data_IF_404352907370
#
_entry.id   IF_404352907370
#
_cell.length_a   1.000
_cell.length_b   1.000
_cell.length_c   1.000
_cell.angle_alpha   90.00
_cell.angle_beta   90.00
_cell.angle_gamma   90.00
#
_symmetry.space_group_name_H-M   'P 1'
#
loop_
_entity.id
_entity.type
_entity.pdbx_description
1 polymer ?
#
# COMPACT_ATOMS: atom_id res chain seq x y z
N UNK A 1 11.01 -3.36 -23.50
CA UNK A 1 9.96 -3.31 -22.85
C UNK A 1 9.24 -1.97 -23.88
N UNK A 2 7.69 -2.19 -23.81
CA UNK A 2 7.06 -1.26 -24.69
C UNK A 2 5.81 -0.53 -23.83
N UNK A 3 5.66 0.93 -23.74
CA UNK A 3 4.75 1.24 -22.99
C UNK A 3 4.21 1.83 -23.48
N UNK A 4 2.60 1.48 -23.03
CA UNK A 4 1.16 1.80 -23.58
C UNK A 4 0.38 2.61 -22.62
N UNK A 5 0.03 3.96 -23.14
CA UNK A 5 -0.95 5.07 -22.66
C UNK A 5 -2.46 3.53 -22.81
N UNK A 6 -2.73 3.70 -21.39
CA UNK A 6 -4.24 3.06 -21.17
C UNK A 6 -4.87 3.45 -19.83
N UNK A 7 -6.11 3.58 -20.33
CA UNK A 7 -6.93 4.20 -18.71
C UNK A 7 -7.78 2.59 -18.02
N UNK A 8 -7.62 2.02 -17.12
CA UNK A 8 -8.34 0.96 -16.23
C UNK A 8 -10.25 1.10 -16.69
N UNK A 9 -10.69 2.24 -16.91
CA UNK A 9 -11.78 2.76 -16.92
C UNK A 9 -12.16 2.48 -18.10
N UNK A 10 -11.44 2.85 -18.95
CA UNK A 10 -11.84 2.19 -20.42
C UNK A 10 -10.93 0.96 -21.47
N UNK A 11 -11.48 -0.39 -21.06
CA UNK A 11 -11.11 -1.47 -21.29
C UNK A 11 -10.37 -1.40 -23.04
N UNK A 12 -11.19 -1.16 -24.05
CA UNK A 12 -10.75 -1.08 -25.32
C UNK A 12 -9.41 -0.25 -25.58
N UNK A 13 -8.54 0.26 -24.71
CA UNK A 13 -7.36 0.96 -24.79
C UNK A 13 -6.06 0.48 -24.43
N UNK A 14 -6.65 -1.14 -23.83
CA UNK A 14 -5.40 -1.88 -23.25
C UNK A 14 -5.85 -3.62 -23.32
N UNK A 15 -7.30 -3.73 -24.07
CA UNK A 15 -7.45 -5.06 -23.95
C UNK A 15 -6.79 -5.99 -24.86
N UNK A 16 -6.50 -6.07 -25.94
CA UNK A 16 -5.76 -5.94 -26.72
C UNK A 16 -4.16 -6.79 -26.52
N UNK A 17 -3.52 -5.83 -25.59
CA UNK A 17 -2.63 -6.21 -24.86
C UNK A 17 -2.27 -7.38 -23.80
N UNK A 18 -3.73 -7.23 -22.92
CA UNK A 18 -4.04 -8.36 -21.90
C UNK A 18 -4.65 -9.68 -22.68
N UNK A 19 -5.36 -10.24 -23.80
CA UNK A 19 -4.96 -10.96 -24.91
C UNK A 19 -3.77 -11.48 -25.21
N UNK A 20 -2.53 -10.69 -25.62
CA UNK A 20 -1.74 -11.50 -25.85
C UNK A 20 -0.47 -11.43 -24.56
N UNK A 21 -0.94 -10.67 -23.25
CA UNK A 21 0.81 -11.50 -22.21
C UNK A 21 -0.22 -12.30 -21.30
N UNK A 22 0.74 -13.27 -21.17
CA UNK A 22 0.54 -14.47 -20.28
C UNK A 22 0.41 -14.06 -18.56
N UNK A 23 0.59 -13.04 -18.46
CA UNK A 23 0.41 -12.95 -16.72
C UNK A 23 0.09 -11.28 -17.08
N UNK A 24 -0.60 -10.85 -16.29
CA UNK A 24 -1.21 -9.36 -15.91
C UNK A 24 -1.29 -9.19 -14.24
N UNK A 25 -0.28 -7.99 -14.06
CA UNK A 25 0.51 -7.36 -12.80
C UNK A 25 -0.56 -6.15 -12.88
N UNK A 26 -1.63 -6.18 -11.87
CA UNK A 26 -2.90 -4.91 -11.62
C UNK A 26 -2.04 -4.31 -10.63
N UNK A 27 -1.27 -3.38 -10.50
CA UNK A 27 -0.82 -2.48 -9.39
C UNK A 27 -1.93 -1.25 -9.58
N UNK A 28 -2.26 -0.84 -10.74
CA UNK A 28 -3.20 0.65 -11.21
C UNK A 28 -4.44 0.56 -9.69
N UNK A 29 -4.07 1.79 -8.91
CA UNK A 29 -5.00 1.92 -8.21
C UNK A 29 -5.13 3.81 -7.58
N UNK A 30 -6.07 4.12 -7.27
CA UNK A 30 -5.77 4.84 -6.75
C UNK A 30 -5.95 5.40 -5.46
N UNK A 31 -4.71 6.61 -4.57
CA UNK A 31 -4.73 6.76 -3.00
C UNK A 31 -4.99 8.21 -2.96
N UNK A 32 -6.24 8.13 -2.25
CA UNK A 32 -6.31 9.47 -1.26
C UNK A 32 -7.18 9.95 -0.17
N UNK A 33 -6.93 11.02 0.87
CA UNK A 33 -7.17 10.95 2.07
C UNK A 33 -8.32 11.94 1.79
N UNK A 34 -8.17 12.64 0.75
CA UNK A 34 -9.29 13.91 0.46
C UNK A 34 -10.93 13.47 0.24
N UNK A 35 -11.80 14.11 0.70
CA UNK A 35 -13.18 14.08 0.23
C UNK A 35 -13.30 14.02 -0.91
N UNK A 36 -12.82 14.96 -1.67
CA UNK A 36 -13.33 15.57 -2.85
C UNK A 36 -12.83 14.83 -3.77
N UNK A 37 -11.94 13.77 -3.16
CA UNK A 37 -11.53 12.68 -4.46
C UNK A 37 -12.32 10.79 -3.89
N UNK A 38 -13.21 11.00 -3.76
CA UNK A 38 -13.57 9.47 -3.05
C UNK A 38 -14.71 8.97 -3.80
N UNK A 39 -15.11 9.67 -4.62
CA UNK A 39 -16.09 9.07 -5.49
C UNK A 39 -15.26 8.88 -6.96
N UNK A 40 -14.28 9.42 -7.41
CA UNK A 40 -13.17 9.18 -8.24
C UNK A 40 -12.41 7.94 -8.15
N UNK A 41 -12.13 8.13 -6.34
CA UNK A 41 -11.36 7.02 -5.88
C UNK A 41 -11.53 5.59 -6.10
N UNK A 42 -12.69 5.33 -5.53
CA UNK A 42 -14.37 4.26 -5.41
C UNK A 42 -14.51 3.86 -7.26
N UNK A 43 -14.47 4.47 -7.90
CA UNK A 43 -15.20 4.42 -9.24
C UNK A 43 -13.49 3.83 -10.26
N UNK A 44 -12.29 4.32 -9.84
CA UNK A 44 -11.21 3.83 -10.60
C UNK A 44 -10.56 2.66 -9.77
N UNK A 45 -11.05 2.25 -8.73
CA UNK A 45 -10.75 1.01 -8.20
C UNK A 45 -11.31 0.17 -8.13
N UNK A 46 -13.00 0.31 -8.19
CA UNK A 46 -13.72 -0.73 -7.85
C UNK A 46 -13.97 -1.01 -9.52
N UNK A 47 -14.68 -0.61 -10.88
CA UNK A 47 -14.35 -0.22 -12.04
C UNK A 47 -13.24 -0.82 -13.20
N UNK A 48 -12.11 -0.12 -12.70
CA UNK A 48 -11.06 -0.62 -12.82
C UNK A 48 -10.77 -2.08 -13.13
N UNK A 49 -10.79 -2.27 -11.46
CA UNK A 49 -10.29 -4.14 -11.19
C UNK A 49 -11.46 -4.62 -11.60
N UNK A 50 -12.75 -4.39 -11.88
CA UNK A 50 -13.10 -5.24 -12.58
C UNK A 50 -13.31 -5.31 -14.05
N UNK A 51 -12.72 -4.42 -14.52
CA UNK A 51 -12.34 -4.30 -16.30
C UNK A 51 -11.57 -5.46 -16.22
N UNK A 52 -10.39 -5.27 -15.36
CA UNK A 52 -8.62 -6.22 -15.73
C UNK A 52 -9.08 -7.46 -15.44
N UNK A 53 -9.84 -8.00 -14.06
CA UNK A 53 -10.51 -9.19 -14.11
C UNK A 53 -11.20 -9.65 -14.89
N UNK A 54 -12.64 -9.52 -15.34
CA UNK A 54 -13.00 -9.53 -16.78
C UNK A 54 -12.51 -10.42 -17.90
N UNK A 55 -11.66 -9.41 -18.54
CA UNK A 55 -10.86 -9.48 -19.37
C UNK A 55 -9.87 -10.36 -19.24
N UNK A 56 -9.02 -10.29 -17.81
CA UNK A 56 -8.08 -11.61 -17.43
C UNK A 56 -8.91 -12.99 -17.60
N UNK A 57 -10.51 -13.55 -16.94
CA UNK A 57 -10.74 -14.06 -17.26
C UNK A 57 -11.35 -14.55 -18.34
N UNK A 58 -11.81 -13.58 -19.74
CA UNK A 58 -12.28 -14.32 -20.78
C UNK A 58 -11.30 -14.11 -22.12
N UNK A 59 -9.79 -13.97 -21.73
CA UNK A 59 -9.02 -14.16 -22.20
C UNK A 59 -7.60 -15.56 -21.72
N UNK A 60 -8.52 -15.90 -19.96
CA UNK A 60 -7.97 -16.71 -20.15
C UNK A 60 -6.13 -16.56 -19.53
N UNK A 61 -6.06 -15.40 -19.03
CA UNK A 61 -4.85 -14.55 -18.51
C UNK A 61 -4.86 -15.12 -16.99
N UNK A 62 -3.36 -15.04 -16.73
CA UNK A 62 -3.42 -15.05 -15.03
C UNK A 62 -3.05 -13.71 -14.40
N UNK A 63 -4.03 -13.76 -13.35
CA UNK A 63 -4.05 -11.89 -12.76
C UNK A 63 -3.35 -12.06 -11.49
N UNK A 64 -1.78 -11.27 -11.21
CA UNK A 64 -1.79 -11.15 -9.79
C UNK A 64 -2.03 -9.66 -9.45
N UNK A 65 -2.91 -9.43 -8.49
CA UNK A 65 -4.01 -8.35 -8.13
C UNK A 65 -3.15 -7.85 -6.89
N UNK A 66 -2.29 -6.92 -7.01
CA UNK A 66 -2.26 -5.89 -5.58
C UNK A 66 -3.65 -5.04 -5.15
N UNK A 67 -3.55 -5.73 -3.74
CA UNK A 67 -4.40 -5.19 -3.02
C UNK A 67 -3.89 -4.04 -1.99
N UNK A 68 -3.61 -4.71 -0.21
CA UNK A 68 -3.42 -3.92 0.72
C UNK A 68 -3.81 -4.50 1.69
N UNK A 69 -2.43 -4.30 2.61
CA UNK A 69 -2.93 -4.68 4.30
C UNK A 69 -4.33 -3.57 4.70
N UNK A 70 -4.62 -2.33 4.03
CA UNK A 70 -5.84 -1.76 4.54
C UNK A 70 -6.93 -2.51 3.79
N UNK A 71 -7.01 -3.67 2.85
CA UNK A 71 -8.02 -4.21 2.77
C UNK A 71 -8.57 -5.83 3.75
N UNK A 72 -7.41 -5.49 4.38
CA UNK A 72 -7.66 -7.19 5.88
C UNK A 72 -8.60 -6.08 7.16
N UNK A 73 -8.73 -7.25 7.99
CA UNK A 73 -9.63 -6.81 8.84
C UNK A 73 -8.74 -6.15 10.11
N UNK A 74 -9.53 -6.32 10.92
CA UNK A 74 -8.33 -5.48 12.19
C UNK A 74 -8.12 -6.64 13.59
N UNK A 75 -7.18 -6.68 14.15
CA UNK A 75 -6.90 -7.49 15.08
C UNK A 75 -7.89 -7.37 16.10
N UNK A 76 -8.19 -8.58 16.87
CA UNK A 76 -9.04 -9.51 17.45
C UNK A 76 -8.69 -8.81 19.11
N UNK A 77 -7.64 -8.80 19.83
CA UNK A 77 -7.29 -8.01 20.54
C UNK A 77 -5.69 -6.71 20.11
N UNK A 78 -5.40 -5.85 21.45
CA UNK A 78 -4.57 -4.98 21.11
C UNK A 78 -3.47 -6.03 20.80
N UNK A 79 -2.59 -6.20 20.09
CA UNK A 79 -0.81 -6.94 19.90
C UNK A 79 -1.13 -8.24 19.16
N UNK A 80 -2.24 -8.51 18.39
CA UNK A 80 -2.36 -9.85 17.60
C UNK A 80 -1.77 -9.43 16.31
N UNK A 81 -1.55 -10.89 16.01
CA UNK A 81 -1.12 -10.23 14.12
C UNK A 81 -2.27 -10.55 13.59
N UNK A 82 -2.85 -9.05 12.40
CA UNK A 82 -3.41 -9.65 11.43
C UNK A 82 -2.67 -10.45 10.66
N UNK A 83 -3.14 -11.64 9.57
CA UNK A 83 -2.86 -12.78 8.79
C UNK A 83 -3.89 -12.52 7.66
N UNK A 84 -3.72 -13.31 6.90
CA UNK A 84 -4.82 -13.74 5.32
C UNK A 84 -6.33 -13.90 6.06
N UNK A 85 -6.40 -15.07 7.13
CA UNK A 85 -7.77 -14.99 7.54
C UNK A 85 -8.58 -14.56 8.36
N UNK A 86 -7.86 -12.86 8.94
CA UNK A 86 -8.27 -12.01 9.67
C UNK A 86 -9.83 -11.33 8.81
N UNK A 87 -10.56 -11.84 9.85
CA UNK A 87 -11.55 -11.45 9.03
C UNK A 87 -12.19 -9.48 9.15
N UNK A 88 -12.96 -9.01 7.93
CA UNK A 88 -13.19 -7.50 7.83
C UNK A 88 -14.40 -7.10 8.99
N UNK A 89 -14.21 -6.99 10.04
CA UNK A 89 -15.72 -6.55 10.87
C UNK A 89 -16.05 -5.43 10.43
N UNK A 90 -17.36 -5.60 9.90
CA UNK A 90 -18.92 -4.76 9.19
C UNK A 90 -18.88 -3.51 10.34
N UNK A 91 -18.91 -2.48 10.41
CA UNK A 91 -19.65 -1.46 10.90
C UNK A 91 -18.39 -1.02 11.79
N UNK A 92 -16.84 -1.36 11.59
CA UNK A 92 -15.94 -0.32 11.91
C UNK A 92 -15.63 0.78 11.01
N UNK A 93 -15.62 1.74 11.57
CA UNK A 93 -14.76 3.03 10.28
C UNK A 93 -13.56 3.00 9.82
N UNK A 94 -13.98 2.66 8.76
CA UNK A 94 -12.61 2.18 7.74
C UNK A 94 -12.44 3.42 7.39
N UNK A 95 -11.32 3.90 6.70
CA UNK A 95 -11.19 4.52 5.43
C UNK A 95 -11.86 4.51 4.47
N UNK A 96 -12.08 5.47 3.57
CA UNK A 96 -12.61 5.32 2.46
C UNK A 96 -11.52 4.55 1.31
N UNK A 97 -10.38 4.81 1.31
CA UNK A 97 -9.39 4.28 0.82
C UNK A 97 -9.56 2.45 0.85
N UNK A 98 -9.61 2.26 2.54
CA UNK A 98 -9.22 0.61 2.99
C UNK A 98 -10.69 0.06 2.29
N UNK A 99 -12.19 0.83 2.58
CA UNK A 99 -12.87 0.35 1.82
C UNK A 99 -13.08 0.43 -0.09
N UNK A 100 -12.50 0.94 -0.58
CA UNK A 100 -12.00 0.73 -2.12
C UNK A 100 -11.76 -0.15 -2.33
N UNK A 101 -9.70 -0.59 -1.55
CA UNK A 101 -9.64 -1.85 -1.56
C UNK A 101 -9.88 -2.84 -1.39
N UNK A 102 -10.74 -3.06 -0.14
CA UNK A 102 -11.61 -4.20 0.18
C UNK A 102 -12.69 -4.77 -0.62
N UNK A 103 -13.56 -3.98 -1.25
CA UNK A 103 -14.48 -3.99 -2.03
C UNK A 103 -13.74 -4.56 -3.31
N UNK A 104 -12.68 -3.82 -4.47
CA UNK A 104 -11.99 -4.15 -5.22
C UNK A 104 -11.52 -5.66 -5.28
N UNK A 105 -11.13 -5.97 -3.84
CA UNK A 105 -10.52 -7.76 -3.76
C UNK A 105 -11.66 -8.32 -3.93
N UNK A 106 -13.00 -8.38 -3.50
CA UNK A 106 -13.97 -8.61 -2.79
C UNK A 106 -14.77 -9.25 -4.83
N UNK A 107 -14.14 -8.35 -5.60
CA UNK A 107 -14.32 -8.26 -6.94
C UNK A 107 -13.71 -8.98 -7.44
N UNK A 108 -12.53 -9.19 -7.15
CA UNK A 108 -11.19 -10.35 -7.88
C UNK A 108 -12.09 -11.76 -7.04
N UNK A 109 -12.19 -12.20 -5.79
CA UNK A 109 -12.61 -12.70 -5.65
C UNK A 109 -14.06 -13.64 -5.88
N UNK A 110 -14.86 -12.94 -6.57
CA UNK A 110 -16.13 -13.05 -7.40
C UNK A 110 -15.60 -13.57 -8.68
N UNK A 111 -14.56 -12.72 -9.00
CA UNK A 111 -14.17 -13.44 -10.97
C UNK A 111 -13.10 -14.74 -10.52
N UNK A 112 -12.29 -14.76 -9.33
CA UNK A 112 -11.95 -16.57 -8.92
C UNK A 112 -12.58 -17.75 -9.06
N UNK A 113 -13.93 -16.97 -7.85
CA UNK A 113 -15.03 -18.33 -8.14
C UNK A 113 -15.81 -18.41 -9.43
N UNK A 114 -15.91 -17.54 -10.38
CA UNK A 114 -16.08 -17.97 -12.00
C UNK A 114 -14.64 -18.30 -12.49
N UNK A 115 -13.93 -18.78 -12.28
CA UNK A 115 -12.45 -19.25 -13.11
C UNK A 115 -11.09 -18.98 -13.02
N UNK A 116 -11.72 -17.78 -12.50
CA UNK A 116 -10.40 -16.39 -12.71
C UNK A 116 -9.22 -17.21 -12.61
N UNK A 117 -7.97 -17.70 -13.07
CA UNK A 117 -7.18 -17.50 -12.68
C UNK A 117 -5.83 -16.91 -11.85
N UNK A 118 -6.05 -16.52 -10.44
CA UNK A 118 -5.26 -14.97 -10.08
C UNK A 118 -4.56 -15.45 -8.45
N UNK A 119 -3.78 -14.76 -8.45
CA UNK A 119 -3.48 -14.42 -7.10
C UNK A 119 -3.33 -12.92 -6.49
N UNK A 120 -3.42 -13.00 -5.38
CA UNK A 120 -3.55 -11.65 -4.45
C UNK A 120 -2.70 -11.35 -3.55
N UNK A 121 -2.09 -10.24 -3.63
CA UNK A 121 -1.16 -9.98 -2.95
C UNK A 121 -1.26 -8.68 -2.17
N UNK A 122 -1.20 -8.55 -0.99
CA UNK A 122 -1.81 -7.86 0.28
C UNK A 122 -0.27 -7.27 0.61
N UNK A 123 0.63 -5.88 0.02
CA UNK A 123 1.93 -5.14 0.98
C UNK A 123 1.23 -4.26 2.01
N UNK A 124 2.06 -4.50 2.92
CA UNK A 124 2.21 -3.39 4.06
C UNK A 124 2.53 -2.21 3.21
N UNK A 125 2.50 -1.09 4.20
CA UNK A 125 3.57 0.22 3.92
C UNK A 125 4.99 -0.02 2.32
N UNK A 126 4.66 0.32 1.24
CA UNK A 126 5.77 -0.05 0.29
C UNK A 126 6.44 1.18 0.46
N UNK A 127 7.93 0.57 0.91
CA UNK A 127 9.04 1.97 0.76
C UNK A 127 10.24 1.23 -0.24
N UNK A 128 10.06 2.48 -0.76
CA UNK A 128 11.13 2.35 -1.94
C UNK A 128 11.11 3.78 -2.83
N UNK A 129 12.28 3.98 -3.75
CA UNK A 129 12.69 4.94 -4.26
C UNK A 129 11.34 4.92 -5.77
N UNK A 130 10.81 6.50 -6.05
CA UNK A 130 9.42 6.35 -7.17
C UNK A 130 9.77 8.08 -7.72
N UNK A 131 8.46 8.34 -7.20
CA UNK A 131 7.68 9.64 -7.11
C UNK A 131 8.04 10.61 -6.08
N UNK A 132 8.86 11.21 -5.87
CA UNK A 132 9.43 11.85 -4.74
C UNK A 132 8.36 12.93 -4.24
N UNK A 133 7.24 12.86 -4.45
CA UNK A 133 5.81 13.80 -4.05
C UNK A 133 4.74 13.26 -3.65
N UNK A 134 4.80 11.97 -3.76
CA UNK A 134 3.32 11.09 -3.18
C UNK A 134 3.95 9.98 -2.31
N UNK A 135 2.91 9.43 -1.25
CA UNK A 135 2.55 8.32 -0.56
C UNK A 135 4.51 8.37 0.10
N UNK A 136 4.83 7.25 0.53
CA UNK A 136 5.76 7.35 1.42
C UNK A 136 6.99 7.69 1.20
N UNK A 137 7.60 7.95 -0.24
CA UNK A 137 8.61 8.31 -0.74
C UNK A 137 8.32 10.33 -0.45
N UNK A 138 6.94 10.54 -0.62
CA UNK A 138 7.26 11.73 0.37
C UNK A 138 7.09 12.09 1.49
N UNK A 139 6.39 11.36 3.00
CA UNK A 139 6.98 10.42 3.80
C UNK A 139 8.57 10.64 3.97
N UNK A 140 9.46 9.68 3.44
CA UNK A 140 10.96 9.68 3.69
C UNK A 140 11.54 10.86 3.55
N UNK A 141 11.31 11.95 2.68
CA UNK A 141 11.47 12.94 2.41
C UNK A 141 11.31 14.28 3.30
N UNK A 142 10.09 14.03 4.13
CA UNK A 142 9.92 15.08 4.35
C UNK A 142 10.62 14.95 6.22
N UNK A 143 10.54 13.71 6.43
CA UNK A 143 12.15 13.20 7.61
C UNK A 143 13.06 13.20 7.73
N UNK A 144 13.69 12.78 6.27
CA UNK A 144 15.00 13.15 5.28
C UNK A 144 15.42 14.77 5.71
N UNK A 145 14.10 15.28 5.32
CA UNK A 145 14.90 17.17 5.57
C UNK A 145 14.71 17.84 7.27
N UNK A 146 14.44 16.94 8.08
CA UNK A 146 14.88 17.27 9.71
C UNK A 146 13.74 17.25 11.00
N UNK A 147 12.38 16.41 10.50
CA UNK A 147 11.35 16.00 11.06
C UNK A 147 11.78 16.06 12.50
N UNK A 148 10.84 17.08 13.50
CA UNK A 148 11.22 17.13 15.10
C UNK A 148 10.42 15.99 15.64
N UNK A 149 8.73 15.90 14.70
CA UNK A 149 8.53 14.98 16.03
C UNK A 149 8.36 13.52 15.46
N UNK A 150 7.24 12.99 16.77
CA UNK A 150 7.24 11.59 16.11
C UNK A 150 5.70 11.22 16.67
N UNK A 151 5.39 10.34 16.53
CA UNK A 151 4.29 9.33 16.94
C UNK A 151 4.74 7.95 17.42
N UNK A 152 3.51 7.21 17.98
CA UNK A 152 4.02 5.71 18.48
C UNK A 152 3.46 4.69 17.58
N UNK A 153 2.48 5.00 16.89
CA UNK A 153 1.99 4.10 16.36
C UNK A 153 2.61 3.21 15.32
N UNK A 154 2.41 1.75 15.23
CA UNK A 154 3.09 0.75 14.93
C UNK A 154 2.39 0.24 13.25
N UNK A 155 3.13 -0.16 12.28
CA UNK A 155 2.50 -0.55 11.09
C UNK A 155 3.79 -1.38 10.20
N UNK A 156 2.89 -2.62 9.67
CA UNK A 156 3.65 -3.04 8.62
C UNK A 156 4.85 -2.34 7.49
N UNK A 157 6.03 -2.72 7.47
CA UNK A 157 6.97 -2.12 5.89
C UNK A 157 7.46 -3.03 5.46
N UNK A 158 7.39 -3.03 3.39
CA UNK A 158 8.20 -3.84 3.34
C UNK A 158 8.73 -3.15 1.49
N UNK A 159 10.14 -3.41 1.53
CA UNK A 159 10.62 -2.95 0.46
C UNK A 159 9.75 -3.45 -0.92
N UNK A 160 10.00 -2.00 -1.86
CA UNK A 160 8.97 -2.45 -2.99
C UNK A 160 9.91 -3.65 -4.46
N UNK A 161 10.68 -3.68 -3.99
CA UNK A 161 11.79 -4.54 -4.52
C UNK A 161 11.22 -6.42 -4.22
N UNK A 162 10.91 -6.16 -2.70
CA UNK A 162 10.22 -7.80 -2.23
C UNK A 162 8.99 -7.71 -2.74
N UNK A 163 8.31 -6.67 -2.88
CA UNK A 163 7.04 -6.91 -3.44
C UNK A 163 6.76 -7.06 -4.75
N UNK A 164 7.93 -6.82 -5.77
CA UNK A 164 8.00 -6.82 -7.18
C UNK A 164 8.41 -8.35 -7.64
N UNK A 165 9.73 -8.58 -6.56
CA UNK A 165 9.80 -10.32 -6.50
C UNK A 165 9.19 -11.67 -6.44
N UNK A 166 7.98 -10.91 -5.05
CA UNK A 166 7.25 -11.86 -4.42
C UNK A 166 5.75 -12.19 -5.79
N UNK A 167 5.27 -10.95 -5.94
CA UNK A 167 4.55 -10.97 -7.54
C UNK A 167 5.33 -11.57 -8.81
N UNK A 168 6.62 -11.77 -9.14
CA UNK A 168 6.54 -12.46 -9.99
C UNK A 168 6.78 -13.95 -9.78
N UNK A 169 7.37 -14.15 -8.51
CA UNK A 169 7.49 -15.50 -8.16
C UNK A 169 6.05 -16.37 -7.91
N UNK A 170 4.66 -15.34 -7.59
CA UNK A 170 3.46 -15.96 -7.21
C UNK A 170 2.54 -15.97 -8.84
N UNK A 171 3.09 -14.76 -9.81
CA UNK A 171 2.39 -15.41 -11.09
C UNK A 171 3.16 -16.44 -11.30
N UNK A 172 4.27 -16.43 -11.43
CA UNK A 172 4.86 -17.84 -12.79
C UNK A 172 4.42 -19.25 -11.87
N UNK A 173 4.45 -18.83 -10.27
CA UNK A 173 3.98 -20.45 -9.54
C UNK A 173 2.74 -20.83 -9.83
N UNK A 174 2.43 -21.83 -10.99
CA UNK A 174 1.47 -22.52 -11.16
C UNK A 174 0.39 -23.36 -10.05
N UNK A 175 0.92 -23.68 -9.09
CA UNK A 175 0.62 -24.26 -7.82
C UNK A 175 0.07 -23.48 -7.23
N UNK A 176 -0.03 -22.30 -7.19
CA UNK A 176 -0.45 -21.14 -5.77
C UNK A 176 -2.00 -20.68 -7.16
N UNK A 177 -3.15 -20.93 -6.71
CA UNK A 177 -4.64 -20.64 -7.55
C UNK A 177 -5.32 -20.12 -6.17
N UNK A 178 -5.92 -19.05 -6.84
CA UNK A 178 -7.34 -18.13 -5.41
C UNK A 178 -6.65 -18.08 -4.05
N UNK A 179 -5.83 -17.68 -4.13
CA UNK A 179 -4.64 -17.26 -2.74
C UNK A 179 -4.73 -15.99 -2.16
N UNK A 180 -4.41 -15.78 -1.57
CA UNK A 180 -4.08 -14.48 -0.84
C UNK A 180 -2.80 -14.74 -0.01
N UNK A 181 -1.74 -13.58 0.11
CA UNK A 181 -0.48 -13.32 0.27
C UNK A 181 -0.13 -11.85 1.26
N UNK A 182 -0.29 -11.59 2.54
CA UNK A 182 0.35 -10.68 3.06
C UNK A 182 1.81 -10.29 3.10
N UNK A 183 2.58 -9.42 2.08
CA UNK A 183 4.18 -8.70 2.29
C UNK A 183 3.95 -7.69 2.94
N UNK A 184 4.88 -8.63 4.19
CA UNK A 184 5.12 -7.35 5.16
C UNK A 184 6.67 -7.89 5.29
N UNK A 185 7.89 -6.91 5.09
CA UNK A 185 9.24 -6.89 5.34
C UNK A 185 9.42 -6.77 7.29
N UNK A 186 8.62 -6.18 8.44
CA UNK A 186 8.38 -6.15 9.24
C UNK A 186 7.74 -5.15 9.56
N UNK A 187 7.06 -5.09 11.07
CA UNK A 187 6.60 -4.37 11.61
C UNK A 187 7.11 -3.20 12.81
N UNK A 188 7.00 -1.96 12.66
CA UNK A 188 8.08 -0.77 13.17
C UNK A 188 6.81 0.11 13.38
N UNK A 189 7.72 0.64 14.54
CA UNK A 189 6.76 2.05 15.22
C UNK A 189 7.70 3.10 14.22
N UNK A 190 6.22 4.33 14.00
CA UNK A 190 6.51 5.32 13.51
C UNK A 190 7.84 6.47 13.90
N UNK A 191 7.81 5.98 15.18
CA UNK A 191 8.99 6.34 15.95
C UNK A 191 10.62 5.90 14.88
N UNK A 192 10.71 4.20 15.15
CA UNK A 192 11.59 4.52 14.71
C UNK A 192 12.23 4.23 13.19
N UNK A 193 11.09 4.02 12.13
CA UNK A 193 11.22 4.43 11.03
C UNK A 193 11.81 6.02 10.80
N UNK A 194 11.33 6.99 11.61
CA UNK A 194 11.87 8.39 11.51
C UNK A 194 13.42 8.10 11.47
N UNK A 195 13.49 7.59 13.21
CA UNK A 195 14.97 7.51 13.16
C UNK A 195 15.75 6.93 12.63
N UNK A 196 15.37 6.01 11.98
CA UNK A 196 16.77 5.22 10.88
C UNK A 196 16.61 6.08 9.71
N UNK A 197 15.58 6.63 9.43
CA UNK A 197 15.35 7.74 8.03
C UNK A 197 16.48 8.99 8.54
N UNK A 198 16.15 9.77 9.79
CA UNK A 198 17.17 10.62 10.20
C UNK A 198 18.73 10.53 10.40
N UNK A 199 19.00 9.45 11.14
CA UNK A 199 20.29 8.51 10.83
C UNK A 199 21.05 8.66 9.59
N UNK A 200 20.43 7.78 9.03
CA UNK A 200 20.58 7.55 7.32
C UNK A 200 20.87 8.74 6.79
N UNK A 201 20.54 10.06 6.85
CA UNK A 201 20.50 11.23 6.03
C UNK A 201 21.53 12.10 6.91
N UNK A 202 22.04 11.79 8.38
CA UNK A 202 22.88 12.53 8.88
C UNK A 202 22.37 13.42 9.70
N UNK A 203 20.61 13.44 9.85
CA UNK A 203 20.11 14.23 10.69
C UNK A 203 19.51 13.84 12.33
N UNK A 204 19.68 15.29 12.77
CA UNK A 204 18.85 15.01 14.65
C UNK A 204 17.46 14.03 14.45
N UNK A 205 17.49 13.36 15.18
CA UNK A 205 16.53 12.28 15.01
C UNK A 205 15.48 12.83 15.69
N UNK A 206 14.32 12.88 15.36
CA UNK A 206 12.99 13.51 15.98
C UNK A 206 12.58 13.76 17.51
N UNK A 207 12.46 14.50 18.41
CA UNK A 207 12.71 14.46 20.00
C UNK A 207 11.31 14.61 20.04
N UNK A 208 10.23 15.27 19.78
CA UNK A 208 8.55 15.88 20.11
C UNK A 208 7.59 14.59 19.98
N UNK A 209 7.37 13.95 21.37
CA UNK A 209 6.30 12.97 20.87
C UNK A 209 4.84 13.82 20.77
N UNK A 210 4.36 13.48 19.74
CA UNK A 210 2.93 14.03 19.06
C UNK A 210 1.72 13.13 20.21
N UNK A 211 1.53 13.32 20.86
CA UNK A 211 0.32 12.77 21.67
C UNK A 211 -0.93 12.95 20.86
N UNK A 212 -1.92 12.12 20.88
CA UNK A 212 -3.39 12.22 20.23
C UNK A 212 -4.11 12.92 20.25
N UNK A 213 -4.68 13.85 21.15
CA UNK A 213 -4.82 14.79 21.23
C UNK A 213 -4.14 15.83 20.47
N UNK A 214 -2.94 16.23 20.50
CA UNK A 214 -2.08 17.72 19.59
C UNK A 214 -2.62 16.64 18.05
N UNK A 215 -2.39 16.28 17.24
CA UNK A 215 -2.88 15.62 16.10
C UNK A 215 -4.56 15.66 15.90
N UNK A 216 -4.98 15.59 16.83
CA UNK A 216 -6.77 16.13 16.87
C UNK A 216 -6.77 17.18 16.69
N UNK A 217 -5.85 18.47 17.34
CA UNK A 217 -6.02 19.67 17.22
C UNK A 217 -5.12 19.68 15.67
N UNK A 218 -4.66 18.97 15.15
CA UNK A 218 -3.37 19.41 14.18
C UNK A 218 -4.34 19.46 12.61
N UNK A 219 -4.73 18.62 13.06
CA UNK A 219 -5.79 18.23 11.10
C UNK A 219 -6.40 19.40 11.47
N UNK A 220 -7.37 19.85 12.24
CA UNK A 220 -8.22 20.71 12.06
C UNK A 220 -7.99 21.52 11.83
N UNK A 221 -6.70 22.11 12.14
CA UNK A 221 -6.27 23.76 11.83
C UNK A 221 -5.36 23.49 10.54
N UNK A 222 -4.96 22.63 10.08
CA UNK A 222 -4.88 22.24 9.09
C UNK A 222 -5.96 22.18 7.67
N UNK A 223 -6.88 21.74 8.43
CA UNK A 223 -8.17 21.60 7.24
C UNK A 223 -8.97 23.13 6.69
N UNK A 224 -8.93 23.86 7.74
CA UNK A 224 -8.83 25.48 7.77
C UNK A 224 -8.13 25.59 7.39
N UNK A 225 -6.54 25.88 7.21
CA UNK A 225 -5.74 26.79 6.58
C UNK A 225 -5.97 26.29 4.80
N UNK A 226 -6.24 25.32 4.84
CA UNK A 226 -5.93 24.09 3.54
C UNK A 226 -7.46 24.98 2.82
N UNK A 227 -8.42 25.00 3.71
CA UNK A 227 -10.13 25.56 2.94
C UNK A 227 -9.97 27.27 2.90
N UNK A 228 -9.52 27.58 3.79
CA UNK A 228 -8.93 29.21 2.74
C UNK A 228 -7.86 29.70 1.76
N UNK A 229 -7.17 28.44 1.68
CA UNK A 229 -5.52 28.81 0.45
C UNK A 229 -6.17 28.26 -0.74
N UNK A 230 -7.09 27.31 -0.48
CA UNK A 230 -7.44 26.71 -1.99
C UNK A 230 -6.45 25.55 -2.02
N UNK A 231 -5.86 24.67 -0.84
CA UNK A 231 -5.16 23.49 -1.23
C UNK A 231 -5.61 21.93 -0.63
N UNK A 232 -5.23 21.07 -0.92
CA UNK A 232 -5.51 19.75 -0.02
C UNK A 232 -4.34 20.24 1.20
N UNK A 233 -5.09 19.00 2.20
CA UNK A 233 -4.67 19.32 3.33
C UNK A 233 -3.29 17.98 3.54
N UNK A 234 -2.44 18.18 3.45
CA UNK A 234 -1.30 17.59 3.87
C UNK A 234 -1.37 16.20 4.73
N UNK A 235 -1.99 16.77 5.59
CA UNK A 235 -2.23 15.82 6.69
C UNK A 235 -3.92 16.03 7.74
N UNK A 236 -4.62 15.18 7.41
CA UNK A 236 -6.27 14.65 7.36
C UNK A 236 -6.45 13.70 8.96
N UNK A 237 -7.84 14.03 8.74
CA UNK A 237 -8.18 13.05 10.36
C UNK A 237 -7.62 11.47 10.19
N UNK A 238 -7.87 10.86 8.82
CA UNK A 238 -6.97 9.97 8.70
C UNK A 238 -6.07 9.52 8.95
N UNK A 239 -4.62 9.96 8.38
CA UNK A 239 -3.43 10.60 8.92
C UNK A 239 -3.23 10.71 10.45
N UNK A 240 -3.78 11.31 10.97
CA UNK A 240 -4.00 11.66 12.19
C UNK A 240 -4.19 10.18 13.54
N UNK A 241 -5.37 9.58 12.77
CA UNK A 241 -5.88 8.19 13.92
C UNK A 241 -4.56 7.11 13.30
N UNK A 242 -4.44 7.24 11.98
CA UNK A 242 -3.00 5.88 12.03
C UNK A 242 -1.60 6.21 12.26
N UNK A 243 -1.36 7.36 12.76
CA UNK A 243 -0.31 7.49 13.40
C UNK A 243 -0.32 7.00 14.34
N UNK A 244 -1.32 7.02 15.67
CA UNK A 244 -1.07 6.65 16.74
C UNK A 244 -1.94 5.01 16.70
N UNK A 245 -2.50 4.37 15.38
CA UNK A 245 -2.74 2.94 15.71
C UNK A 245 -1.74 2.03 15.80
N UNK A 246 -1.71 1.18 16.18
CA UNK A 246 -0.73 -0.26 16.51
C UNK A 246 -1.63 -1.42 15.49
N UNK A 247 -0.51 -1.91 14.54
CA UNK A 247 -1.06 -3.27 13.84
C UNK A 247 0.24 -3.62 13.35
N UNK A 248 -0.33 -4.86 13.66
CA UNK A 248 1.09 -5.57 13.57
C UNK A 248 0.68 -6.94 12.23
N UNK A 249 1.47 -7.07 11.11
CA UNK A 249 0.65 -8.27 9.69
C UNK A 249 1.94 -9.22 10.19
N UNK A 250 1.35 -10.40 9.71
CA UNK A 250 1.93 -11.75 9.79
C UNK A 250 2.19 -11.94 8.15
N UNK A 251 3.42 -12.57 7.95
CA UNK A 251 4.35 -13.23 6.24
C UNK A 251 3.89 -14.35 6.39
N UNK A 252 3.64 -15.32 7.85
CA UNK A 252 4.03 -16.47 7.74
C UNK A 252 3.69 -17.41 6.52
N UNK A 253 2.54 -17.13 5.99
CA UNK A 253 2.02 -17.87 5.22
C UNK A 253 3.03 -17.79 3.94
N UNK A 254 3.22 -16.60 3.42
CA UNK A 254 4.17 -16.42 2.13
C UNK A 254 5.63 -17.20 2.30
N UNK A 255 6.28 -16.79 4.02
CA UNK A 255 6.95 -17.69 3.90
C UNK A 255 7.31 -19.51 4.12
N UNK A 256 6.21 -20.06 4.61
CA UNK A 256 5.64 -21.35 4.25
C UNK A 256 5.52 -21.59 2.79
N UNK A 257 5.25 -20.84 1.53
CA UNK A 257 5.40 -21.33 0.84
C UNK A 257 6.89 -21.05 0.01
N UNK A 258 7.61 -19.91 0.57
CA UNK A 258 8.75 -19.95 -0.40
C UNK A 258 9.44 -19.60 1.04
N UNK A 259 10.42 -20.68 1.44
CA UNK A 259 11.41 -20.55 2.88
C UNK A 259 12.34 -20.06 2.42
N UNK A 260 12.61 -20.26 1.27
CA UNK A 260 14.43 -19.09 0.50
C UNK A 260 14.10 -17.99 0.86
N UNK A 261 12.95 -17.07 0.66
CA UNK A 261 12.65 -15.87 0.67
C UNK A 261 12.97 -15.09 1.95
N UNK A 262 14.09 -13.97 1.76
CA UNK A 262 14.01 -13.19 2.51
C UNK A 262 14.08 -11.33 2.31
N UNK A 263 13.22 -10.98 3.23
CA UNK A 263 12.81 -9.75 3.14
C UNK A 263 13.71 -9.10 3.37
N UNK A 264 14.16 -7.47 2.72
CA UNK A 264 15.12 -6.82 3.25
C UNK A 264 14.90 -6.19 3.91
N UNK A 265 15.83 -5.88 5.37
CA UNK A 265 15.49 -5.15 6.40
C UNK A 265 15.63 -3.84 6.18
N UNK A 266 14.84 -3.20 7.40
CA UNK A 266 14.04 -1.89 6.94
C UNK A 266 15.83 -0.80 7.20
N UNK A 267 16.50 -0.93 7.33
CA UNK A 267 18.19 -0.23 7.30
C UNK A 267 18.49 -0.44 6.11
N UNK A 268 18.32 -1.48 5.59
CA UNK A 268 18.92 -1.24 3.63
C UNK A 268 17.74 -0.64 2.50
N UNK A 269 16.48 -1.24 3.43
CA UNK A 269 15.66 -0.34 2.39
C UNK A 269 15.66 1.34 2.16
N UNK A 270 15.68 1.93 3.62
CA UNK A 270 16.58 2.99 3.77
C UNK A 270 17.86 3.68 3.32
N UNK A 271 18.76 2.84 3.15
CA UNK A 271 19.90 3.14 2.55
C UNK A 271 19.65 3.13 1.15
N UNK A 272 18.88 2.27 0.22
CA UNK A 272 18.73 2.00 -1.18
C UNK A 272 17.86 3.50 -1.26
N UNK A 273 16.99 3.82 -0.52
CA UNK A 273 16.13 5.33 -1.33
C UNK A 273 17.01 6.24 -1.10
N UNK A 274 17.75 6.39 -0.10
CA UNK A 274 18.85 7.57 0.02
C UNK A 274 19.94 7.82 -1.06
N UNK A 275 20.45 6.45 -1.66
CA UNK A 275 21.37 6.08 -2.72
C UNK A 275 19.99 6.36 -4.11
N UNK A 276 19.08 5.64 -4.12
CA UNK A 276 18.54 6.55 -5.36
C UNK A 276 17.82 8.47 -5.28
N UNK A 277 17.82 8.82 -4.20
CA UNK A 277 17.31 10.37 -4.22
C UNK A 277 18.61 10.63 -4.17
N UNK A 278 19.96 11.12 -3.73
CA UNK A 278 21.16 11.18 -4.11
C UNK A 278 21.81 11.18 -5.54
N UNK A 279 21.47 10.17 -6.07
CA UNK A 279 21.88 9.84 -7.65
C UNK A 279 20.85 10.01 -8.73
N UNK A 280 19.94 10.67 -8.26
CA UNK A 280 18.52 11.28 -9.50
C UNK A 280 19.43 12.07 -10.11
N UNK A 281 18.98 12.08 -11.67
CA UNK A 281 19.53 12.81 -12.73
C UNK A 281 18.25 13.73 -12.22
N UNK A 282 18.26 14.71 -12.39
CA UNK A 282 17.17 15.96 -12.51
C UNK A 282 16.40 16.19 -13.60
#
# INVERSE_FOLDING_TARGET
MVWVEGNVLEPETFSEYIRRSAYVYHCAAMISFNASDQDRMLDTNLRGTENIASLCLEYQVRLCYVSSIAALGDASQAGDFIDEDTPVIEGREHSVYSQSKSRAEKLVWKYISYGLNAVIVCPSIILGAGMWNRSSAKLYLTVARGMLFYTLGISGYVDVRDVAEVMVRLAEDTTVRGERFILNGGNYSYQELFNQIARANGNRIPRWYLRPWMTEIAWRVLAVISAVGGKKPAFTRETARSAHHCSYYSNAKLLVLYPDFHFYALADTIQHIRWAWLNRRG
#
